data_IF_908092419882
#
_entry.id   IF_908092419882
#
_cell.length_a   1.000
_cell.length_b   1.000
_cell.length_c   1.000
_cell.angle_alpha   90.00
_cell.angle_beta   90.00
_cell.angle_gamma   90.00
#
_symmetry.space_group_name_H-M   'P 1'
#
loop_
_entity.id
_entity.type
_entity.pdbx_description
1 polymer ?
#
# COMPACT_ATOMS: atom_id res chain seq x y z
N UNK A 1 -33.69 3.43 43.97
CA UNK A 1 -33.70 5.27 43.42
C UNK A 1 -33.64 6.30 44.57
N UNK A 2 -32.61 7.00 44.21
CA UNK A 2 -31.97 7.62 45.13
C UNK A 2 -31.00 8.63 44.71
N UNK A 3 -31.58 9.87 44.26
CA UNK A 3 -29.92 10.74 44.33
C UNK A 3 -30.77 12.05 44.82
N UNK A 4 -29.49 12.79 45.92
CA UNK A 4 -29.74 14.01 45.55
C UNK A 4 -28.73 14.73 46.78
N UNK A 5 -27.16 15.50 46.59
CA UNK A 5 -27.02 16.84 46.35
C UNK A 5 -27.25 17.60 47.01
N UNK A 6 -26.25 18.56 47.72
CA UNK A 6 -25.73 19.29 48.15
C UNK A 6 -24.51 19.77 49.01
N UNK A 7 -23.44 20.44 49.06
CA UNK A 7 -23.00 21.41 48.46
C UNK A 7 -21.52 21.67 48.86
N UNK A 8 -20.67 22.53 47.80
CA UNK A 8 -19.62 23.45 48.08
C UNK A 8 -18.03 22.95 48.37
N UNK A 9 -17.25 23.52 47.61
CA UNK A 9 -16.03 24.45 47.56
C UNK A 9 -15.01 25.01 46.18
N UNK A 10 -16.04 25.96 45.64
CA UNK A 10 -14.75 27.20 45.95
C UNK A 10 -13.76 27.60 44.78
N UNK A 11 -14.29 28.02 43.60
CA UNK A 11 -13.04 28.53 42.94
C UNK A 11 -11.71 29.53 44.19
N UNK A 12 -10.73 29.34 43.52
CA UNK A 12 -9.89 30.38 43.66
C UNK A 12 -8.85 30.48 42.49
N UNK A 13 -8.68 31.51 42.22
CA UNK A 13 -7.89 32.32 41.18
C UNK A 13 -6.67 32.75 41.21
N UNK A 14 -5.50 32.06 40.92
CA UNK A 14 -4.11 32.76 41.21
C UNK A 14 -4.06 32.97 40.06
N UNK A 15 -3.21 34.05 39.77
CA UNK A 15 -2.56 34.82 38.60
C UNK A 15 -1.03 34.70 38.77
N UNK A 16 -0.48 33.38 38.06
CA UNK A 16 0.95 33.33 38.66
C UNK A 16 1.18 33.33 36.85
N UNK A 17 2.30 34.04 36.25
CA UNK A 17 2.74 33.93 35.09
C UNK A 17 3.63 32.66 35.09
N UNK A 18 3.33 31.60 34.60
CA UNK A 18 4.24 30.19 34.18
C UNK A 18 4.30 30.60 32.47
N UNK A 19 5.89 31.26 33.05
CA UNK A 19 5.97 30.54 31.58
C UNK A 19 6.19 29.21 30.65
N UNK A 20 5.13 29.14 30.10
CA UNK A 20 5.32 28.10 28.79
C UNK A 20 6.26 27.96 27.93
N UNK A 21 7.11 27.40 28.70
CA UNK A 21 8.01 26.29 28.20
C UNK A 21 7.26 25.49 27.35
N UNK A 22 7.22 25.70 25.87
CA UNK A 22 5.99 24.56 25.09
C UNK A 22 6.60 23.34 25.14
N UNK A 23 6.29 22.80 26.45
CA UNK A 23 6.56 20.71 24.90
C UNK A 23 5.63 21.02 24.45
N UNK A 24 6.41 21.30 23.18
CA UNK A 24 5.96 20.34 22.04
C UNK A 24 5.55 19.04 22.74
N UNK A 25 4.06 18.34 23.02
CA UNK A 25 3.94 17.06 22.74
C UNK A 25 4.67 16.70 21.59
N UNK A 26 5.37 15.82 21.14
CA UNK A 26 5.91 15.34 20.25
C UNK A 26 4.54 13.84 20.35
N UNK A 27 3.55 14.59 19.44
CA UNK A 27 2.32 13.84 19.10
C UNK A 27 2.77 12.82 18.70
N UNK A 28 3.09 11.10 19.14
CA UNK A 28 3.29 9.77 18.68
C UNK A 28 2.46 9.77 17.70
N UNK A 29 3.97 9.75 16.46
CA UNK A 29 3.98 9.46 15.08
C UNK A 29 3.43 7.96 15.09
N UNK A 30 2.21 7.49 14.90
CA UNK A 30 1.63 6.08 14.55
C UNK A 30 0.45 5.93 14.21
N UNK A 31 -0.19 6.02 13.20
CA UNK A 31 -1.28 5.61 12.58
C UNK A 31 -1.70 5.00 11.17
N UNK A 32 -0.54 4.80 10.68
CA UNK A 32 -0.66 3.93 9.78
C UNK A 32 0.58 3.28 9.31
N UNK A 33 1.74 2.66 10.18
CA UNK A 33 2.63 2.25 9.94
C UNK A 33 2.45 0.41 9.65
N UNK A 34 2.78 -0.34 8.71
CA UNK A 34 2.64 -1.47 8.14
C UNK A 34 2.87 -1.93 9.05
N UNK A 35 2.34 -3.31 10.32
CA UNK A 35 3.48 -3.61 11.26
C UNK A 35 4.70 -4.53 10.64
N UNK A 36 5.54 -5.11 11.59
CA UNK A 36 6.19 -5.83 11.03
C UNK A 36 5.82 -7.77 11.59
N UNK A 37 6.28 -8.59 10.91
CA UNK A 37 5.85 -9.79 11.26
C UNK A 37 6.93 -10.76 10.65
N UNK A 38 7.42 -12.54 11.07
CA UNK A 38 7.96 -13.01 10.97
C UNK A 38 8.66 -13.32 9.96
N UNK A 39 9.82 -13.51 9.37
CA UNK A 39 10.93 -13.48 8.27
C UNK A 39 10.12 -14.96 7.46
N UNK A 40 10.15 -16.06 8.57
CA UNK A 40 10.18 -17.78 8.36
C UNK A 40 11.34 -18.15 7.90
N UNK A 41 11.67 -19.39 7.86
CA UNK A 41 12.73 -20.04 7.39
C UNK A 41 12.97 -20.47 5.84
N UNK A 42 12.09 -19.85 4.62
CA UNK A 42 11.93 -19.92 3.61
C UNK A 42 12.76 -18.52 2.73
N UNK A 43 13.09 -17.70 3.25
CA UNK A 43 13.57 -16.70 2.89
C UNK A 43 15.32 -16.91 2.40
N UNK A 44 15.19 -16.44 0.38
CA UNK A 44 16.55 -16.85 0.24
C UNK A 44 17.16 -15.21 -0.34
N UNK A 45 17.91 -14.63 -0.15
CA UNK A 45 18.86 -13.59 -1.05
C UNK A 45 19.05 -13.25 -2.31
N UNK A 46 19.05 -12.50 -2.75
CA UNK A 46 19.38 -12.94 -4.18
C UNK A 46 17.99 -13.26 -5.25
N UNK A 47 16.90 -13.22 -5.01
CA UNK A 47 15.78 -12.77 -5.99
C UNK A 47 15.88 -12.52 -7.05
N UNK A 48 15.30 -13.00 -8.05
CA UNK A 48 15.49 -11.85 -9.37
C UNK A 48 14.70 -10.83 -9.59
N UNK A 49 15.10 -9.54 -10.33
CA UNK A 49 13.85 -8.33 -10.54
C UNK A 49 13.62 -8.96 -11.38
N UNK A 50 11.85 -9.08 -11.50
CA UNK A 50 10.92 -9.47 -12.21
C UNK A 50 9.50 -9.21 -11.57
N UNK A 51 8.57 -8.80 -12.23
CA UNK A 51 7.03 -8.89 -11.69
C UNK A 51 6.42 -10.11 -12.11
N UNK A 52 6.91 -11.07 -12.59
CA UNK A 52 6.02 -12.45 -12.79
C UNK A 52 6.55 -13.63 -11.92
N UNK A 53 6.25 -13.82 -10.42
CA UNK A 53 6.74 -14.28 -9.65
C UNK A 53 6.83 -15.84 -9.54
N UNK A 54 5.13 -16.34 -10.13
CA UNK A 54 5.03 -17.70 -10.56
C UNK A 54 5.64 -18.05 -11.95
N UNK A 55 6.34 -19.37 -12.12
CA UNK A 55 6.51 -19.47 -13.35
C UNK A 55 5.38 -19.59 -14.29
N UNK A 56 5.62 -19.47 -15.73
CA UNK A 56 4.48 -19.94 -16.94
C UNK A 56 3.90 -20.77 -16.69
N UNK A 57 2.41 -20.55 -16.79
CA UNK A 57 1.81 -22.03 -16.54
C UNK A 57 1.91 -22.92 -15.33
N UNK A 58 2.57 -22.23 -14.13
CA UNK A 58 2.30 -22.81 -12.81
C UNK A 58 0.89 -23.46 -12.69
N UNK A 59 0.60 -24.20 -11.77
CA UNK A 59 -0.17 -24.34 -10.74
C UNK A 59 -1.57 -23.35 -10.24
N UNK A 60 -2.48 -23.38 -10.11
CA UNK A 60 -2.99 -22.13 -8.77
C UNK A 60 -3.76 -21.00 -9.55
N UNK A 61 -4.53 -20.23 -9.39
CA UNK A 61 -5.47 -19.61 -9.85
C UNK A 61 -4.21 -18.06 -9.58
N UNK A 62 -4.44 -17.46 -10.81
CA UNK A 62 -3.78 -16.55 -11.36
C UNK A 62 -4.15 -15.04 -10.22
N UNK A 63 -3.02 -14.12 -9.73
CA UNK A 63 -3.29 -13.25 -8.77
C UNK A 63 -1.96 -12.44 -9.17
N UNK A 64 -2.69 -11.15 -9.31
CA UNK A 64 -2.65 -9.39 -9.66
C UNK A 64 -2.39 -9.06 -8.32
N UNK A 65 -1.19 -8.16 -7.92
CA UNK A 65 -1.20 -7.57 -6.39
C UNK A 65 -0.33 -5.97 -7.17
N UNK A 66 -1.07 -4.92 -6.71
CA UNK A 66 -0.15 -3.65 -7.01
C UNK A 66 -0.41 -3.49 -5.62
N UNK A 67 0.65 -2.11 -5.30
CA UNK A 67 0.51 -1.23 -4.37
C UNK A 67 1.21 -0.07 -4.25
N UNK A 68 1.33 0.69 -3.19
CA UNK A 68 2.12 1.73 -3.25
C UNK A 68 3.10 1.79 -2.02
N UNK A 69 4.35 2.22 -1.32
CA UNK A 69 5.19 2.26 -0.87
C UNK A 69 5.02 4.08 -0.13
N UNK A 70 4.67 3.78 0.96
CA UNK A 70 4.39 5.27 1.66
C UNK A 70 5.57 5.50 2.49
N UNK A 71 5.51 6.98 2.98
CA UNK A 71 6.32 6.87 4.24
C UNK A 71 5.31 7.62 5.21
N UNK A 72 6.03 7.79 6.86
CA UNK A 72 5.49 7.46 7.73
C UNK A 72 4.04 9.17 8.16
N UNK A 73 4.41 9.60 6.89
CA UNK A 73 2.89 10.87 7.21
C UNK A 73 2.00 9.99 6.34
N UNK A 74 2.21 8.78 6.14
CA UNK A 74 0.82 8.31 5.12
C UNK A 74 0.28 8.69 4.43
N UNK A 75 1.06 9.55 3.29
CA UNK A 75 0.50 10.57 2.24
C UNK A 75 1.58 10.53 1.22
N UNK A 76 3.16 10.50 1.55
CA UNK A 76 4.19 10.64 0.79
C UNK A 76 4.58 9.37 -0.03
N UNK A 77 4.35 9.08 -1.28
CA UNK A 77 4.98 7.88 -1.79
C UNK A 77 6.51 7.71 -1.65
N UNK A 78 7.12 6.88 -1.53
CA UNK A 78 8.82 5.66 -1.68
C UNK A 78 8.86 5.70 -2.72
N UNK A 79 9.65 6.44 -3.95
CA UNK A 79 10.44 5.99 -4.80
C UNK A 79 10.90 4.95 -4.98
N UNK A 80 12.00 4.22 -5.85
CA UNK A 80 12.87 3.23 -5.48
C UNK A 80 13.11 2.16 -4.46
N UNK A 81 12.16 1.93 -3.34
CA UNK A 81 11.85 1.42 -2.46
C UNK A 81 11.79 -0.10 -3.62
N UNK A 82 13.10 -1.44 -2.50
CA UNK A 82 12.86 -2.46 -3.22
C UNK A 82 11.66 -3.15 -2.30
N UNK A 83 10.67 -3.84 -3.42
CA UNK A 83 9.84 -5.26 -2.61
C UNK A 83 10.11 -6.74 -2.92
N UNK A 84 10.83 -6.48 -2.08
CA UNK A 84 11.49 -8.15 -1.99
C UNK A 84 10.34 -9.10 -1.64
N UNK A 85 9.61 -10.34 -2.96
CA UNK A 85 8.44 -11.17 -2.16
C UNK A 85 8.73 -12.62 -2.34
N UNK A 86 8.32 -13.38 -1.68
CA UNK A 86 8.36 -14.48 -1.86
C UNK A 86 6.99 -15.65 -1.18
N UNK A 87 6.62 -16.70 -1.42
CA UNK A 87 5.83 -17.51 -1.19
C UNK A 87 5.75 -18.55 -1.38
N UNK A 88 4.84 -19.72 -1.02
CA UNK A 88 4.45 -20.83 -1.53
C UNK A 88 3.89 -21.29 -2.75
N UNK A 89 4.10 -22.31 -2.51
CA UNK A 89 3.32 -22.60 -4.37
C UNK A 89 1.81 -22.89 -3.89
N UNK A 90 1.02 -23.38 -5.15
CA UNK A 90 -0.33 -23.66 -5.14
C UNK A 90 -0.50 -24.58 -3.87
N UNK A 91 0.15 -25.78 -3.58
CA UNK A 91 -0.19 -26.70 -2.95
C UNK A 91 0.80 -26.49 -1.51
N UNK A 92 1.38 -25.32 -1.19
CA UNK A 92 2.03 -24.84 -0.05
C UNK A 92 3.26 -25.11 0.33
N UNK A 93 4.27 -25.68 -0.65
CA UNK A 93 5.07 -26.30 -0.77
C UNK A 93 6.48 -24.45 -1.27
N UNK A 94 7.85 -24.45 -0.29
CA UNK A 94 9.11 -23.77 -1.07
C UNK A 94 10.02 -24.21 -1.20
N UNK A 95 9.96 -25.91 -1.46
CA UNK A 95 10.66 -26.40 -1.68
C UNK A 95 11.39 -26.29 -3.27
N UNK A 96 10.74 -25.43 -3.94
CA UNK A 96 11.36 -25.07 -4.80
C UNK A 96 11.70 -23.43 -5.10
N UNK A 97 12.44 -23.16 -5.39
CA UNK A 97 13.47 -21.69 -5.83
C UNK A 97 12.32 -20.52 -6.40
N UNK A 98 11.57 -21.16 -7.30
CA UNK A 98 10.54 -20.19 -7.68
C UNK A 98 9.17 -19.55 -7.11
N UNK A 99 8.69 -18.90 -7.17
CA UNK A 99 7.52 -17.94 -6.18
C UNK A 99 7.88 -16.90 -5.98
N UNK A 100 9.25 -16.45 -6.30
CA UNK A 100 9.83 -15.23 -5.47
C UNK A 100 10.48 -14.31 -6.48
N UNK A 101 10.53 -12.99 -6.03
CA UNK A 101 11.21 -11.84 -6.87
C UNK A 101 10.89 -10.53 -6.16
N UNK A 102 11.98 -9.85 -6.92
CA UNK A 102 12.25 -8.36 -6.77
C UNK A 102 11.65 -7.39 -7.38
N UNK A 103 10.55 -6.46 -6.64
CA UNK A 103 10.32 -5.44 -7.71
C UNK A 103 10.66 -4.04 -7.08
N UNK A 104 10.81 -3.01 -8.13
CA UNK A 104 10.76 -1.60 -7.38
C UNK A 104 10.06 -0.93 -8.11
N UNK A 105 9.79 -0.04 -6.27
CA UNK A 105 8.45 1.22 -6.71
C UNK A 105 8.97 2.48 -7.67
N UNK A 106 8.16 2.89 -8.30
CA UNK A 106 7.98 3.52 -9.60
C UNK A 106 7.88 5.31 -8.79
N UNK A 107 8.04 6.14 -9.88
CA UNK A 107 8.30 7.73 -9.30
C UNK A 107 7.41 8.02 -8.42
N UNK A 108 6.17 6.87 -8.08
CA UNK A 108 4.74 7.49 -7.38
C UNK A 108 4.85 6.43 -6.17
N UNK A 109 5.97 5.98 -6.31
CA UNK A 109 6.21 4.80 -4.63
C UNK A 109 4.94 3.63 -5.13
N UNK A 110 4.34 3.26 -6.71
CA UNK A 110 4.00 2.25 -6.85
C UNK A 110 4.47 1.26 -7.24
N UNK A 111 4.26 -0.56 -7.18
CA UNK A 111 4.68 -1.42 -7.52
C UNK A 111 3.59 -2.49 -8.13
N UNK A 112 3.96 -3.47 -8.98
CA UNK A 112 2.88 -4.58 -9.40
C UNK A 112 3.90 -5.49 -9.22
N UNK A 113 2.84 -6.66 -8.80
CA UNK A 113 3.80 -8.17 -9.25
C UNK A 113 2.63 -9.00 -9.64
N UNK A 114 2.69 -9.62 -10.68
CA UNK A 114 1.80 -11.29 -10.93
C UNK A 114 2.26 -12.24 -10.43
N UNK A 115 1.43 -13.09 -9.77
CA UNK A 115 2.01 -14.48 -9.07
C UNK A 115 0.79 -15.12 -9.54
N UNK A 116 0.48 -16.44 -8.72
CA UNK A 116 -0.98 -17.56 -7.76
C UNK A 116 -1.45 -17.04 -6.49
N UNK A 117 -2.31 -17.66 -6.26
CA UNK A 117 -2.98 -17.80 -5.30
C UNK A 117 -1.87 -19.02 -4.03
N UNK A 118 -1.20 -18.72 -2.71
CA UNK A 118 -0.71 -19.23 -2.17
C UNK A 118 -1.29 -20.56 -1.91
N UNK A 119 -0.83 -21.44 -2.19
CA UNK A 119 -1.33 -22.81 -0.78
C UNK A 119 -0.96 -22.75 0.72
N UNK A 120 -2.20 -23.41 1.44
CA UNK A 120 -1.89 -24.01 2.71
C UNK A 120 -0.63 -24.27 3.35
N UNK A 121 0.20 -24.88 4.53
CA UNK A 121 0.87 -25.56 4.69
C UNK A 121 0.87 -25.40 6.60
N UNK A 122 1.20 -26.67 6.90
CA UNK A 122 1.27 -26.94 8.24
C UNK A 122 2.52 -26.57 8.71
N UNK A 123 2.19 -25.91 10.03
CA UNK A 123 3.32 -25.13 10.99
C UNK A 123 2.83 -26.02 12.20
N UNK A 124 3.90 -27.34 12.67
CA UNK A 124 3.50 -28.13 13.52
C UNK A 124 1.59 -28.76 13.11
N UNK A 125 0.75 -28.75 13.96
CA UNK A 125 -0.51 -29.19 13.85
C UNK A 125 -1.45 -28.26 13.23
N UNK A 126 -1.29 -27.20 12.91
CA UNK A 126 -2.32 -26.16 12.42
C UNK A 126 -1.73 -25.56 11.12
N UNK A 127 -2.57 -25.09 10.28
CA UNK A 127 -2.32 -24.30 9.23
C UNK A 127 -2.10 -23.06 9.29
N UNK A 128 -0.98 -22.69 8.68
CA UNK A 128 -0.84 -21.27 8.44
C UNK A 128 -1.81 -20.48 6.83
N UNK A 129 -2.87 -19.46 7.67
CA UNK A 129 -3.76 -18.87 6.33
C UNK A 129 -2.10 -18.54 5.23
N UNK A 130 -3.26 -18.50 3.87
CA UNK A 130 -2.87 -18.01 2.39
C UNK A 130 -1.72 -16.77 3.20
N UNK A 131 -0.69 -16.52 2.34
CA UNK A 131 0.28 -15.14 2.81
C UNK A 131 1.04 -15.22 1.88
N UNK A 132 1.93 -14.00 1.66
CA UNK A 132 3.20 -13.38 1.03
C UNK A 132 4.31 -13.00 2.31
N UNK A 133 4.78 -13.11 2.14
CA UNK A 133 6.28 -12.39 2.59
C UNK A 133 6.50 -11.48 1.76
N UNK A 134 6.93 -10.66 2.87
CA UNK A 134 7.58 -9.32 2.01
C UNK A 134 8.52 -8.99 3.42
N UNK A 135 9.57 -8.58 1.98
CA UNK A 135 10.79 -7.79 2.71
C UNK A 135 10.77 -6.52 1.81
N UNK A 136 10.45 -5.47 2.35
CA UNK A 136 10.83 -3.29 1.76
C UNK A 136 11.65 -2.53 2.61
N UNK A 137 12.62 -2.54 1.58
CA UNK A 137 13.54 -2.10 2.17
C UNK A 137 14.47 -0.52 1.14
N UNK A 138 14.35 0.73 1.71
CA UNK A 138 14.72 1.86 1.22
C UNK A 138 15.73 2.82 2.13
N UNK A 139 16.75 2.98 1.62
CA UNK A 139 17.67 4.32 2.41
C UNK A 139 17.61 4.37 3.50
N UNK A 140 18.77 2.87 3.74
CA UNK A 140 19.13 2.16 5.52
C UNK A 140 18.00 1.48 6.23
N UNK A 141 16.58 1.99 5.82
CA UNK A 141 15.52 1.08 6.04
C UNK A 141 15.15 0.24 5.80
N UNK A 142 14.66 -0.65 6.32
CA UNK A 142 13.67 -2.34 6.21
C UNK A 142 12.77 -2.93 7.07
N UNK A 143 11.95 -3.04 6.28
CA UNK A 143 10.20 -3.45 7.33
C UNK A 143 10.80 -5.37 6.69
N UNK A 144 10.69 -6.02 7.58
CA UNK A 144 10.30 -7.60 7.38
C UNK A 144 8.65 -7.46 7.71
N UNK A 145 7.59 -8.45 7.26
CA UNK A 145 6.05 -8.14 7.16
C UNK A 145 5.41 -9.38 6.38
N UNK A 146 4.39 -9.78 6.60
CA UNK A 146 3.51 -10.55 6.03
C UNK A 146 1.95 -10.15 4.91
N UNK A 147 2.17 -10.12 4.13
CA UNK A 147 0.10 -9.77 3.57
C UNK A 147 -0.25 -11.08 3.40
N UNK A 148 -1.69 -11.29 4.55
CA UNK A 148 -2.69 -12.28 4.34
C UNK A 148 -3.92 -11.70 3.59
N UNK A 149 -5.22 -13.04 3.45
CA UNK A 149 -5.89 -12.60 2.70
C UNK A 149 -7.00 -12.67 3.60
N UNK A 150 -8.31 -11.93 3.47
CA UNK A 150 -9.92 -11.96 3.75
C UNK A 150 -10.38 -12.99 3.63
N UNK A 151 -10.92 -13.81 4.49
CA UNK A 151 -11.85 -14.82 4.48
C UNK A 151 -10.73 -16.17 5.21
N UNK A 152 -9.24 -16.13 5.25
CA UNK A 152 -8.84 -17.30 5.31
C UNK A 152 -9.38 -17.86 6.71
N UNK A 153 -9.60 -19.28 6.40
CA UNK A 153 -10.15 -19.46 8.10
C UNK A 153 -9.53 -20.04 8.77
N UNK A 154 -8.24 -20.18 8.72
CA UNK A 154 -6.64 -20.13 9.33
C UNK A 154 -6.10 -18.45 10.04
N UNK A 155 -6.35 -17.65 9.56
CA UNK A 155 -6.51 -16.19 10.42
C UNK A 155 -6.67 -16.74 11.72
N UNK A 156 -8.29 -16.75 12.08
CA UNK A 156 -7.95 -17.27 13.82
C UNK A 156 -7.14 -17.83 14.80
N UNK A 157 -6.16 -18.92 13.91
CA UNK A 157 -5.46 -19.45 15.10
C UNK A 157 -4.14 -19.09 15.20
N UNK A 158 -3.96 -18.48 13.89
CA UNK A 158 -2.87 -18.30 13.69
C UNK A 158 -2.02 -17.00 14.91
N UNK A 159 -1.01 -17.49 14.87
CA UNK A 159 -0.36 -16.30 16.33
C UNK A 159 0.31 -14.98 15.43
N UNK A 160 0.30 -15.17 14.20
CA UNK A 160 1.46 -13.50 13.39
C UNK A 160 -0.27 -13.29 13.16
N UNK A 161 -0.86 -13.57 11.94
CA UNK A 161 -2.51 -13.07 12.01
C UNK A 161 -3.63 -12.98 12.60
N UNK A 162 -4.01 -13.29 13.70
CA UNK A 162 -4.52 -12.92 14.32
C UNK A 162 -4.57 -11.71 15.39
N UNK A 163 -3.20 -11.11 15.56
CA UNK A 163 -3.24 -9.73 16.31
C UNK A 163 -4.03 -8.83 15.62
N UNK A 164 -4.31 -8.22 16.64
CA UNK A 164 -5.35 -6.74 16.41
C UNK A 164 -4.29 -5.65 15.68
N UNK A 165 -3.50 -5.88 15.73
CA UNK A 165 -2.10 -4.78 14.83
C UNK A 165 -2.10 -5.44 13.25
N UNK A 166 -2.77 -6.21 13.32
CA UNK A 166 -2.60 -7.11 11.59
C UNK A 166 -3.29 -6.18 10.65
N UNK A 167 -4.86 -5.96 11.26
CA UNK A 167 -5.90 -5.05 9.97
C UNK A 167 -5.18 -4.69 8.64
N UNK A 168 -4.51 -4.09 8.49
CA UNK A 168 -3.50 -3.38 7.33
C UNK A 168 -2.62 -4.49 6.76
N UNK A 169 -3.14 -5.44 7.06
CA UNK A 169 -1.82 -6.87 6.37
C UNK A 169 -3.09 -7.67 6.29
N UNK A 170 -4.25 -7.72 5.97
CA UNK A 170 -5.06 -8.68 5.68
C UNK A 170 -6.15 -7.62 4.49
N UNK A 171 -5.50 -8.28 3.47
CA UNK A 171 -6.51 -7.27 2.12
C UNK A 171 -7.60 -8.46 1.89
N UNK A 172 -8.61 -7.75 0.79
CA UNK A 172 -9.51 -8.12 0.26
C UNK A 172 -8.90 -8.77 -1.11
N UNK A 173 -9.79 -9.63 -1.93
CA UNK A 173 -9.28 -9.97 -3.09
C UNK A 173 -10.39 -9.62 -3.74
N UNK A 174 -10.13 -9.37 -5.18
CA UNK A 174 -11.33 -9.35 -6.27
C UNK A 174 -11.12 -10.22 -7.16
N UNK A 175 -11.89 -10.61 -8.12
CA UNK A 175 -12.09 -11.52 -9.14
C UNK A 175 -12.47 -10.89 -10.54
N UNK A 176 -11.80 -10.84 -11.85
CA UNK A 176 -12.32 -10.50 -12.76
C UNK A 176 -13.11 -11.00 -13.71
N UNK A 177 -13.64 -10.98 -14.83
CA UNK A 177 -14.10 -11.80 -15.91
C UNK A 177 -13.55 -13.17 -16.36
N UNK A 178 -12.19 -13.53 -15.89
CA UNK A 178 -11.64 -14.28 -16.30
C UNK A 178 -11.20 -15.25 -15.09
N UNK A 179 -11.40 -14.88 -14.16
CA UNK A 179 -11.51 -15.25 -12.89
C UNK A 179 -10.38 -15.62 -12.27
N UNK A 180 -9.16 -14.27 -12.44
CA UNK A 180 -8.17 -14.01 -12.05
C UNK A 180 -8.38 -12.85 -10.60
N UNK A 181 -7.64 -13.23 -9.69
CA UNK A 181 -7.72 -11.99 -8.48
C UNK A 181 -6.88 -11.27 -8.40
N UNK A 182 -7.11 -10.24 -7.82
CA UNK A 182 -6.92 -9.03 -7.93
C UNK A 182 -7.08 -8.92 -6.19
N UNK A 183 -5.94 -8.48 -6.21
CA UNK A 183 -5.46 -7.67 -4.14
C UNK A 183 -4.41 -6.46 -4.31
N UNK A 184 -4.94 -5.26 -3.12
CA UNK A 184 -3.55 -4.25 -2.66
C UNK A 184 -3.32 -4.06 -1.55
N UNK A 185 -1.91 -3.86 -1.65
CA UNK A 185 -1.16 -3.95 -0.89
C UNK A 185 -0.50 -2.64 -0.48
N UNK A 186 -1.07 -1.91 0.13
CA UNK A 186 0.14 -0.72 0.35
C UNK A 186 1.21 -1.04 1.75
N UNK A 187 2.09 -0.21 1.74
CA UNK A 187 3.15 -0.75 2.73
C UNK A 187 3.54 0.76 3.18
N UNK A 188 3.64 1.03 4.42
CA UNK A 188 3.53 2.40 5.01
C UNK A 188 5.13 2.05 5.94
N UNK A 189 6.50 2.52 5.72
CA UNK A 189 7.26 2.91 6.16
C UNK A 189 7.96 3.67 7.19
N UNK A 190 8.49 3.34 8.54
CA UNK A 190 8.86 4.42 8.98
C UNK A 190 10.71 5.05 8.67
N UNK A 191 9.74 6.03 7.31
CA UNK A 191 10.90 7.46 6.87
C UNK A 191 10.10 8.37 6.40
N UNK A 192 10.75 8.99 6.95
CA UNK A 192 10.30 10.59 7.06
C UNK A 192 10.53 10.66 5.45
N UNK A 193 9.01 11.76 5.15
CA UNK A 193 9.01 12.21 3.79
C UNK A 193 10.05 12.78 3.04
N UNK A 194 10.22 12.08 2.10
CA UNK A 194 11.66 13.61 1.27
C UNK A 194 10.69 14.61 0.75
N UNK A 195 10.64 15.55 1.42
CA UNK A 195 9.51 16.78 1.26
C UNK A 195 11.36 17.70 0.23
N UNK A 196 11.07 17.31 -1.08
CA UNK A 196 11.33 18.26 -1.87
C UNK A 196 10.80 19.67 -1.85
N UNK A 197 11.76 20.55 -0.85
CA UNK A 197 11.16 21.99 -0.92
C UNK A 197 10.91 22.58 -2.68
N UNK A 198 11.25 21.71 -3.41
CA UNK A 198 11.00 22.15 -4.98
C UNK A 198 10.05 20.96 -5.79
N UNK A 199 8.91 21.39 -5.45
CA UNK A 199 7.83 19.81 -5.86
C UNK A 199 8.41 19.06 -7.40
N UNK A 200 8.47 17.91 -6.75
CA UNK A 200 8.70 16.46 -7.12
C UNK A 200 9.46 16.58 -8.11
N UNK A 201 10.26 16.29 -8.65
CA UNK A 201 11.56 15.83 -9.01
C UNK A 201 11.60 14.48 -9.52
N UNK A 202 10.47 13.41 -10.00
CA UNK A 202 10.59 12.14 -10.37
C UNK A 202 9.99 12.17 -11.73
N UNK A 203 9.98 12.93 -12.68
CA UNK A 203 9.85 13.16 -14.01
C UNK A 203 10.94 13.29 -14.05
N UNK A 204 11.91 12.26 -15.13
CA UNK A 204 13.13 12.68 -16.23
C UNK A 204 13.20 14.13 -16.24
N UNK A 205 14.00 14.98 -15.77
CA UNK A 205 14.08 16.28 -16.08
C UNK A 205 13.30 16.95 -17.82
N UNK A 206 12.23 17.98 -17.55
CA UNK A 206 11.67 17.96 -18.39
C UNK A 206 10.10 17.16 -18.91
N UNK A 207 10.09 15.95 -18.43
CA UNK A 207 8.59 15.11 -18.77
C UNK A 207 7.12 15.20 -18.22
N UNK A 208 6.38 15.08 -18.48
CA UNK A 208 5.07 14.63 -17.92
C UNK A 208 5.15 13.53 -17.19
N UNK A 209 4.80 13.41 -16.19
CA UNK A 209 4.52 12.51 -15.04
C UNK A 209 2.92 12.83 -14.71
N UNK A 210 2.22 11.34 -14.45
CA UNK A 210 1.20 11.25 -13.38
C UNK A 210 1.75 11.34 -12.34
N UNK A 211 1.30 11.74 -11.03
CA UNK A 211 2.24 12.07 -9.59
C UNK A 211 0.65 11.36 -8.76
N UNK A 212 -0.45 11.51 -8.99
CA UNK A 212 -1.28 10.76 -7.95
C UNK A 212 -2.44 10.11 -8.29
N UNK A 213 -2.86 8.70 -8.14
CA UNK A 213 -4.29 8.61 -8.63
C UNK A 213 -5.07 8.17 -6.71
N UNK A 214 -6.11 8.19 -6.39
CA UNK A 214 -6.53 7.60 -5.17
C UNK A 214 -7.81 8.03 -5.49
N UNK A 215 -8.70 6.59 -4.90
CA UNK A 215 -8.29 5.52 -4.80
C UNK A 215 -7.72 4.61 -5.93
N UNK A 216 -6.68 3.66 -6.00
CA UNK A 216 -6.09 2.83 -6.59
C UNK A 216 -6.36 1.45 -6.65
N UNK A 217 -7.27 0.54 -6.93
CA UNK A 217 -8.42 0.99 -8.19
C UNK A 217 -9.24 1.89 -7.44
N UNK A 218 -9.80 2.62 -8.69
CA UNK A 218 -10.79 3.68 -8.34
C UNK A 218 -12.38 2.88 -7.84
N UNK A 219 -12.75 3.03 -6.76
CA UNK A 219 -14.38 2.71 -6.66
C UNK A 219 -15.14 3.45 -6.76
N UNK A 220 -15.65 3.80 -7.96
CA UNK A 220 -17.00 5.15 -8.10
C UNK A 220 -16.56 6.21 -8.36
N UNK A 221 -15.32 6.43 -7.39
CA UNK A 221 -14.75 8.10 -7.53
C UNK A 221 -13.35 7.71 -7.22
N UNK A 222 -12.55 8.74 -8.07
CA UNK A 222 -11.20 8.86 -7.37
C UNK A 222 -10.85 10.80 -8.12
N UNK A 223 -9.42 10.50 -7.80
CA UNK A 223 -8.41 11.57 -8.18
C UNK A 223 -7.41 10.96 -9.08
N UNK A 224 -7.26 11.81 -10.50
CA UNK A 224 -5.74 11.92 -11.15
C UNK A 224 -5.27 13.11 -11.10
N UNK A 225 -4.07 12.99 -10.93
CA UNK A 225 -3.31 14.30 -10.56
C UNK A 225 -1.85 14.30 -11.97
N UNK A 226 -1.89 14.73 -12.71
CA UNK A 226 -0.52 15.14 -13.76
C UNK A 226 0.16 16.11 -13.54
N UNK A 227 1.84 16.25 -13.57
CA UNK A 227 2.28 17.61 -13.84
C UNK A 227 2.90 17.40 -15.15
N UNK A 228 2.45 18.78 -15.77
CA UNK A 228 3.27 19.13 -16.83
C UNK A 228 4.63 20.06 -16.72
N UNK A 229 5.86 19.94 -16.98
CA UNK A 229 7.09 20.84 -16.53
C UNK A 229 6.58 21.66 -18.10
N UNK A 230 6.40 21.84 -18.56
CA UNK A 230 5.72 22.80 -19.85
C UNK A 230 4.85 22.89 -20.42
N UNK A 231 4.06 24.21 -21.20
CA UNK A 231 2.27 23.45 -21.65
C UNK A 231 2.83 22.31 -23.40
N UNK A 232 2.04 21.83 -22.87
CA UNK A 232 1.62 20.23 -23.32
C UNK A 232 0.64 19.81 -23.95
N UNK A 233 0.02 19.54 -25.13
CA UNK A 233 -1.16 18.85 -25.13
C UNK A 233 -1.55 17.55 -24.72
N UNK A 234 -2.35 17.61 -23.99
CA UNK A 234 -2.40 16.31 -23.43
C UNK A 234 -3.78 15.59 -23.64
N UNK A 235 -4.03 14.49 -23.49
CA UNK A 235 -4.84 13.67 -23.92
C UNK A 235 -4.78 12.44 -22.65
N UNK A 236 -5.73 12.01 -21.84
CA UNK A 236 -6.01 11.66 -20.60
C UNK A 236 -7.00 10.73 -20.52
N UNK A 237 -7.38 9.32 -20.69
CA UNK A 237 -8.25 8.26 -20.95
C UNK A 237 -7.97 7.17 -19.93
N UNK A 238 -8.98 7.23 -18.98
CA UNK A 238 -9.04 6.08 -17.57
C UNK A 238 -10.09 5.27 -18.08
N UNK A 239 -9.46 3.92 -17.84
CA UNK A 239 -10.49 2.53 -17.99
C UNK A 239 -10.47 1.97 -16.75
N UNK A 240 -11.63 1.25 -16.98
CA UNK A 240 -11.98 -0.22 -16.03
C UNK A 240 -10.68 -1.18 -16.41
N UNK A 241 -10.87 -1.66 -14.86
CA UNK A 241 -10.53 -2.95 -15.00
C UNK A 241 -10.42 -3.97 -16.45
N UNK A 242 -11.51 -4.10 -16.98
CA UNK A 242 -12.02 -4.99 -17.87
C UNK A 242 -11.38 -4.03 -19.07
N UNK A 243 -10.79 -2.83 -18.91
CA UNK A 243 -10.40 -2.07 -20.54
C UNK A 243 -11.86 -1.43 -20.94
N UNK A 244 -12.66 -1.35 -20.16
CA UNK A 244 -13.84 -0.26 -20.75
C UNK A 244 -13.31 1.01 -20.50
N UNK A 245 -13.91 1.78 -21.29
CA UNK A 245 -13.32 3.53 -21.26
C UNK A 245 -14.16 4.04 -20.50
N UNK A 246 -13.69 4.66 -19.10
CA UNK A 246 -14.52 5.04 -18.33
C UNK A 246 -14.52 6.97 -17.98
N UNK A 247 -13.40 7.02 -18.20
CA UNK A 247 -13.44 8.76 -18.28
C UNK A 247 -12.26 9.23 -19.19
N UNK A 248 -12.47 10.82 -20.09
CA UNK A 248 -11.85 11.19 -20.60
C UNK A 248 -11.53 13.03 -20.56
N UNK A 249 -10.73 13.04 -19.16
CA UNK A 249 -10.65 14.31 -18.33
C UNK A 249 -9.91 15.33 -19.06
N UNK A 250 -9.40 14.78 -19.93
CA UNK A 250 -7.89 15.35 -21.02
C UNK A 250 -7.97 14.74 -22.72
N UNK A 251 -8.92 15.84 -23.46
CA UNK A 251 -8.89 15.20 -24.75
C UNK A 251 -8.23 16.41 -26.19
N UNK A 252 -6.70 15.93 -25.80
CA UNK A 252 -6.09 16.93 -27.03
C UNK A 252 -6.06 18.38 -26.48
N UNK A 253 -5.91 18.60 -25.63
CA UNK A 253 -6.12 19.98 -25.17
C UNK A 253 -4.86 20.53 -24.32
N UNK A 254 -4.83 21.59 -24.64
CA UNK A 254 -3.03 22.14 -24.38
C UNK A 254 -3.41 23.07 -22.96
N UNK A 255 -2.46 22.28 -21.93
CA UNK A 255 -2.64 22.55 -20.67
C UNK A 255 -1.26 23.73 -20.07
N UNK A 256 -1.37 24.45 -19.70
CA UNK A 256 -0.13 25.13 -19.04
C UNK A 256 0.92 24.14 -17.86
N UNK A 257 2.07 24.82 -18.35
CA UNK A 257 3.27 24.22 -17.11
C UNK A 257 2.76 23.55 -15.67
N UNK A 258 2.75 22.88 -15.06
CA UNK A 258 2.26 22.79 -13.96
C UNK A 258 1.28 21.63 -13.14
N UNK A 259 0.17 21.61 -12.21
CA UNK A 259 -0.05 20.08 -11.60
C UNK A 259 -1.51 20.70 -11.72
N UNK A 260 -2.18 19.98 -12.50
CA UNK A 260 -3.70 19.47 -13.04
C UNK A 260 -4.19 18.66 -12.27
N UNK A 261 -5.80 18.73 -11.69
CA UNK A 261 -5.58 17.48 -10.82
C UNK A 261 -7.35 17.56 -12.01
N UNK A 262 -7.97 16.08 -11.53
CA UNK A 262 -9.18 15.56 -12.28
C UNK A 262 -10.13 15.05 -11.02
N UNK A 263 -11.52 15.39 -10.86
CA UNK A 263 -11.90 14.18 -9.83
C UNK A 263 -13.10 13.31 -10.79
N UNK A 264 -13.08 12.17 -10.96
CA UNK A 264 -13.20 11.01 -11.84
C UNK A 264 -14.26 10.67 -11.24
N UNK A 265 -15.53 10.41 -11.19
CA UNK A 265 -16.42 9.85 -11.37
C UNK A 265 -17.16 8.33 -12.24
N UNK A 266 -17.26 7.25 -11.90
CA UNK A 266 -18.12 6.24 -12.76
C UNK A 266 -19.22 6.71 -12.82
N UNK A 267 -19.55 7.60 -14.36
CA UNK A 267 -21.17 7.50 -14.31
C UNK A 267 -21.48 6.33 -14.67
N UNK A 268 -22.98 5.65 -14.08
CA UNK A 268 -23.50 4.65 -13.87
C UNK A 268 -24.25 4.47 -15.13
N UNK A 269 -23.47 3.69 -16.55
CA UNK A 269 -24.00 3.54 -17.89
C UNK A 269 -24.42 1.90 -17.37
#
# INVERSE_FOLDING_TARGET
MKIERRQILRLLSFSGAASLLGFRAYQSQAQCLTTTDILGPFYLPGAPEMAQLAPAGAPGTPLFITGTVYANDCQSPIPNAKVDVWHANDGGGYEDDHYRGVVYTGDNGQYTFQTILPGKYLNGAQFRPRHFHYKVSVTGTELTTQIYFEGDTSIPADPWASSPDVVERIIPLSEDAQNNLHGVADIYLDVEPVINSQGGQNAEPGQAAIRYISPNPMAGQGRVQVFLPKATTLSLQIYSLQGTLVAVPANGKNFPAGIHEWEIRAENR
#
